data_IF_535775294709
#
_entry.id   IF_535775294709
#
_cell.length_a   1.000
_cell.length_b   1.000
_cell.length_c   1.000
_cell.angle_alpha   90.00
_cell.angle_beta   90.00
_cell.angle_gamma   90.00
#
_symmetry.space_group_name_H-M   'P 1'
#
loop_
_entity.id
_entity.type
_entity.pdbx_description
1 polymer ?
#
# COMPACT_ATOMS: atom_id res chain seq x y z
N UNK A 1 10.02 -8.54 17.51
CA UNK A 1 8.78 -7.54 16.94
C UNK A 1 8.44 -8.56 15.63
N UNK A 2 6.87 -8.20 16.15
CA UNK A 2 6.08 -7.99 15.14
C UNK A 2 5.66 -6.82 14.50
N UNK A 3 6.07 -6.51 13.19
CA UNK A 3 5.22 -5.53 12.43
C UNK A 3 4.18 -5.83 11.31
N UNK A 4 3.43 -4.94 11.04
CA UNK A 4 2.03 -4.68 10.12
C UNK A 4 2.07 -3.18 9.58
N UNK A 5 1.59 -3.25 8.50
CA UNK A 5 1.18 -1.98 8.35
C UNK A 5 -0.10 -2.05 7.24
N UNK A 6 -0.99 -1.17 7.79
CA UNK A 6 -2.58 -1.16 7.05
C UNK A 6 -3.47 -0.11 7.16
N UNK A 7 -4.30 0.17 7.38
CA UNK A 7 -5.31 1.14 6.40
C UNK A 7 -7.45 0.67 7.07
N UNK A 8 -7.79 1.57 7.45
CA UNK A 8 -8.85 1.18 7.68
C UNK A 8 -9.88 0.54 6.31
N UNK A 9 -9.09 1.01 5.52
CA UNK A 9 -9.70 1.47 3.65
C UNK A 9 -9.14 -0.27 3.32
N UNK A 10 -8.28 -1.11 3.92
CA UNK A 10 -7.76 -2.63 3.62
C UNK A 10 -8.52 -3.16 4.90
N UNK A 11 -9.07 -3.10 5.39
CA UNK A 11 -9.91 -4.06 6.38
C UNK A 11 -9.11 -4.50 7.31
N UNK A 12 -7.83 -4.18 7.31
CA UNK A 12 -6.89 -4.39 8.52
C UNK A 12 -5.39 -4.07 8.42
N UNK A 13 -4.80 -4.77 7.50
CA UNK A 13 -3.24 -5.14 7.13
C UNK A 13 -2.88 -5.69 6.12
N UNK A 14 -2.44 -4.71 5.54
CA UNK A 14 -1.94 -5.56 4.19
C UNK A 14 -0.59 -5.77 3.85
N UNK A 15 0.66 -5.49 4.78
CA UNK A 15 1.80 -6.55 5.47
C UNK A 15 1.81 -6.99 6.49
N UNK A 16 2.43 -7.91 7.06
CA UNK A 16 2.76 -8.67 8.59
C UNK A 16 4.15 -9.29 8.23
N UNK A 17 4.84 -9.18 9.30
CA UNK A 17 6.13 -9.76 9.20
C UNK A 17 5.90 -11.54 9.51
N UNK A 18 6.67 -11.80 8.99
CA UNK A 18 6.81 -13.53 8.91
C UNK A 18 7.10 -14.06 9.93
N UNK A 19 6.48 -15.18 10.75
CA UNK A 19 6.51 -15.58 11.83
C UNK A 19 8.38 -15.65 12.08
N UNK A 20 8.66 -16.21 11.24
CA UNK A 20 9.73 -16.95 11.01
C UNK A 20 11.21 -15.72 10.43
N UNK A 21 10.85 -14.47 10.02
CA UNK A 21 11.80 -13.35 9.83
C UNK A 21 11.50 -12.32 11.09
N UNK A 22 12.38 -12.15 11.85
CA UNK A 22 12.73 -11.19 12.85
C UNK A 22 13.67 -10.02 12.24
N UNK A 23 13.59 -9.57 10.75
CA UNK A 23 14.99 -8.62 10.43
C UNK A 23 13.58 -7.05 11.13
N UNK A 24 14.50 -6.36 11.62
CA UNK A 24 14.07 -4.98 11.99
C UNK A 24 14.06 -3.75 10.79
N UNK A 25 13.02 -3.20 10.86
CA UNK A 25 13.16 -1.45 9.94
C UNK A 25 12.53 -2.45 8.69
N UNK A 26 11.55 -3.49 8.71
CA UNK A 26 10.69 -3.47 7.54
C UNK A 26 9.34 -3.69 8.08
N UNK A 27 8.05 -3.94 7.28
CA UNK A 27 6.79 -4.07 7.84
C UNK A 27 6.17 -5.31 7.30
N UNK A 28 7.07 -6.24 6.71
CA UNK A 28 6.77 -7.48 6.12
C UNK A 28 6.68 -7.84 5.19
N UNK A 29 5.91 -9.22 4.83
CA UNK A 29 5.65 -9.06 3.15
C UNK A 29 4.07 -8.63 2.78
N UNK A 30 3.64 -8.56 2.09
CA UNK A 30 2.32 -8.62 1.60
C UNK A 30 1.51 -9.88 1.47
N UNK A 31 -0.03 -9.68 2.26
CA UNK A 31 -0.59 -10.60 2.76
C UNK A 31 -1.12 -11.33 1.74
N UNK A 32 -1.92 -12.74 1.85
CA UNK A 32 -2.52 -13.40 0.81
C UNK A 32 -3.13 -12.95 0.01
N UNK A 33 -3.06 -12.92 -1.68
CA UNK A 33 -3.77 -11.96 -2.54
C UNK A 33 -3.55 -10.53 -2.19
N UNK A 34 -2.94 -10.14 -1.93
CA UNK A 34 -2.46 -8.40 -2.14
C UNK A 34 -1.53 -8.25 -3.04
N UNK A 35 -1.55 -7.13 -3.94
CA UNK A 35 -0.20 -6.97 -4.64
C UNK A 35 -0.20 -5.54 -4.02
N UNK A 36 1.49 -4.90 -3.95
CA UNK A 36 1.89 -3.72 -3.13
C UNK A 36 2.94 -3.44 -4.15
N UNK A 37 2.83 -2.40 -5.13
CA UNK A 37 3.79 -1.84 -6.07
C UNK A 37 4.23 -0.65 -5.40
N UNK A 38 5.24 0.22 -6.37
CA UNK A 38 5.43 1.32 -5.75
C UNK A 38 4.88 2.58 -7.11
N UNK A 39 3.96 3.93 -6.93
CA UNK A 39 4.03 4.70 -7.92
C UNK A 39 5.40 6.09 -7.75
N UNK A 40 5.80 6.27 -8.73
CA UNK A 40 6.60 7.50 -8.64
C UNK A 40 5.43 8.61 -8.38
N UNK A 41 6.13 9.81 -7.29
CA UNK A 41 5.92 10.81 -7.44
C UNK A 41 7.09 12.26 -7.50
N UNK A 42 6.92 12.39 -9.13
CA UNK A 42 8.02 13.42 -9.52
C UNK A 42 8.12 14.71 -8.49
N UNK A 43 6.90 15.04 -8.02
CA UNK A 43 6.81 16.30 -7.58
C UNK A 43 7.81 15.78 -6.00
N UNK A 44 7.49 15.34 -5.63
CA UNK A 44 8.24 14.92 -4.26
C UNK A 44 9.95 14.53 -4.32
N UNK A 45 10.36 14.28 -6.09
CA UNK A 45 11.34 14.01 -6.22
C UNK A 45 11.38 12.09 -5.71
N UNK A 46 10.54 10.94 -5.83
CA UNK A 46 10.46 9.95 -5.23
C UNK A 46 10.42 9.22 -6.71
N UNK A 47 11.43 8.36 -6.87
CA UNK A 47 11.11 8.22 -8.29
C UNK A 47 11.45 6.29 -7.92
N UNK A 48 10.55 5.57 -8.27
CA UNK A 48 10.69 3.79 -8.12
C UNK A 48 11.95 3.41 -8.86
N UNK A 49 12.69 4.27 -9.87
CA UNK A 49 14.11 4.02 -10.46
C UNK A 49 15.38 4.40 -9.63
N UNK A 50 14.74 5.29 -8.05
CA UNK A 50 15.92 5.35 -7.15
C UNK A 50 16.30 4.09 -6.82
N UNK A 51 17.60 4.29 -6.61
CA UNK A 51 19.01 3.19 -6.28
C UNK A 51 19.56 3.73 -5.22
N UNK A 52 19.79 2.85 -3.62
CA UNK A 52 19.58 1.38 -3.93
C UNK A 52 17.98 1.27 -2.90
N UNK A 53 17.58 2.05 -2.88
CA UNK A 53 16.18 2.33 -2.44
C UNK A 53 14.97 2.94 -2.97
N UNK A 54 14.46 1.96 -4.06
CA UNK A 54 13.25 2.92 -4.39
C UNK A 54 12.27 3.55 -3.65
N UNK A 55 11.64 4.70 -4.07
CA UNK A 55 10.99 5.50 -3.56
C UNK A 55 9.56 5.92 -3.86
N UNK A 56 8.38 6.10 -3.78
CA UNK A 56 7.47 6.16 -4.02
C UNK A 56 6.26 6.22 -3.40
N UNK A 57 4.80 6.19 -4.05
CA UNK A 57 3.73 5.94 -2.89
C UNK A 57 3.71 4.40 -3.23
N UNK A 58 3.32 4.08 -2.01
CA UNK A 58 2.47 2.91 -1.77
C UNK A 58 1.04 2.35 -2.49
N UNK A 59 1.13 1.90 -3.36
CA UNK A 59 -0.43 1.48 -4.23
C UNK A 59 -0.96 -0.14 -3.56
N UNK A 60 -1.88 -0.39 -3.61
CA UNK A 60 -2.33 -1.71 -2.77
C UNK A 60 -3.73 -1.70 -3.63
N UNK A 61 -3.45 -3.51 -3.89
CA UNK A 61 -4.37 -4.30 -4.28
C UNK A 61 -5.25 -5.41 -4.20
N UNK A 62 -6.40 -5.80 -4.06
CA UNK A 62 -6.80 -7.13 -3.55
C UNK A 62 -8.22 -7.27 -2.89
N UNK A 63 -8.86 -8.55 -2.63
CA UNK A 63 -10.14 -8.44 -1.91
C UNK A 63 -10.12 -7.77 -0.55
N UNK A 64 -8.95 -7.37 0.59
CA UNK A 64 -9.32 -6.50 1.77
C UNK A 64 -9.65 -4.98 0.67
N UNK A 65 -9.05 -4.78 0.14
CA UNK A 65 -9.44 -3.55 -0.15
C UNK A 65 -10.93 -3.30 -0.39
N UNK A 66 -11.28 -2.23 0.49
CA UNK A 66 -12.84 -1.37 0.59
C UNK A 66 -13.64 -1.17 -0.87
N UNK A 67 -14.81 -1.21 -0.83
CA UNK A 67 -15.39 -0.95 -2.29
C UNK A 67 -15.23 0.67 -2.55
N UNK A 68 -15.03 1.37 -1.61
CA UNK A 68 -15.48 3.14 -1.35
C UNK A 68 -16.01 3.67 -0.26
N UNK A 69 -16.06 4.98 -0.37
CA UNK A 69 -16.69 5.86 0.90
C UNK A 69 -18.04 6.06 0.29
N UNK A 70 -18.71 5.41 1.73
CA UNK A 70 -20.38 5.67 1.96
C UNK A 70 -20.61 7.18 1.24
N UNK A 71 -21.39 6.68 0.18
CA UNK A 71 -21.51 8.73 -0.42
C UNK A 71 -20.86 9.52 -0.71
N UNK A 72 -19.77 9.04 -1.13
CA UNK A 72 -18.51 9.93 -1.24
C UNK A 72 -18.14 9.28 -2.39
N UNK A 73 -18.40 8.85 -3.54
CA UNK A 73 -18.18 8.69 -5.26
C UNK A 73 -16.80 9.46 -5.68
N UNK A 74 -16.90 10.79 -5.02
CA UNK A 74 -15.44 11.70 -5.59
C UNK A 74 -14.03 11.03 -4.55
N UNK A 75 -14.22 11.11 -3.49
CA UNK A 75 -13.65 10.67 -2.61
C UNK A 75 -13.20 9.03 -3.27
N UNK A 76 -13.91 8.41 -3.46
CA UNK A 76 -14.05 6.82 -3.49
C UNK A 76 -12.78 6.54 -5.29
N UNK A 77 -13.28 7.63 -6.07
CA UNK A 77 -12.52 7.57 -7.46
C UNK A 77 -11.37 8.03 -7.93
N UNK A 78 -10.90 9.17 -6.55
CA UNK A 78 -9.74 9.49 -5.94
C UNK A 78 -8.98 8.35 -5.78
N UNK A 79 -9.28 7.68 -4.89
CA UNK A 79 -8.61 6.42 -4.08
C UNK A 79 -8.46 5.18 -4.80
N UNK A 80 -9.20 5.12 -5.48
CA UNK A 80 -9.14 3.72 -6.44
C UNK A 80 -8.87 3.98 -7.76
N UNK A 81 -7.97 3.97 -8.44
CA UNK A 81 -7.70 3.83 -9.67
C UNK A 81 -8.44 3.00 -10.62
N UNK A 82 -8.73 2.69 -11.63
CA UNK A 82 -8.83 2.32 -12.77
C UNK A 82 -8.61 0.67 -12.85
N UNK A 83 -7.48 0.37 -12.49
CA UNK A 83 -6.95 -0.81 -12.29
C UNK A 83 -7.41 -1.38 -10.91
N UNK A 84 -8.05 -0.81 -10.19
CA UNK A 84 -7.99 -1.31 -8.73
C UNK A 84 -6.99 -1.32 -7.76
N UNK A 85 -6.44 -0.39 -8.17
CA UNK A 85 -5.30 0.03 -6.92
C UNK A 85 -5.77 0.79 -6.17
N UNK A 86 -5.44 0.85 -4.72
CA UNK A 86 -6.05 1.97 -3.82
C UNK A 86 -4.57 2.18 -3.43
N UNK A 87 -5.06 4.06 -3.94
CA UNK A 87 -3.94 4.95 -3.61
C UNK A 87 -3.75 5.01 -1.91
N UNK A 88 -2.55 4.56 -1.23
CA UNK A 88 -2.93 4.92 0.34
C UNK A 88 -1.83 5.96 0.81
N UNK A 89 -1.93 6.83 0.13
CA UNK A 89 -0.86 8.47 0.62
C UNK A 89 0.56 8.13 1.45
N UNK A 90 0.88 6.89 1.52
CA UNK A 90 1.77 6.97 2.01
C UNK A 90 3.07 6.70 0.98
N UNK A 91 4.42 7.27 1.48
CA UNK A 91 5.74 7.13 0.80
C UNK A 91 6.81 6.39 1.11
#
# INVERSE_FOLDING_TARGET
>A
IAEGYGLTEVSACITCSEITHFDIGNIGVPHYLAEVCLESIPEMDYLVSDNPYPRGEILVRGPQVFVGYYKDEESTKTALDEDGFFHTGKF
#
